data_IF_146116783938
#
_entry.id   IF_146116783938
#
_cell.length_a   1.000
_cell.length_b   1.000
_cell.length_c   1.000
_cell.angle_alpha   90.00
_cell.angle_beta   90.00
_cell.angle_gamma   90.00
#
_symmetry.space_group_name_H-M   'P 1'
#
loop_
_entity.id
_entity.type
_entity.pdbx_description
1 polymer ?
#
# COMPACT_ATOMS: atom_id res chain seq x y z
N UNK A 1 -6.57 0.85 -18.17
CA UNK A 1 -5.83 2.00 -17.93
C UNK A 1 -4.54 2.79 -16.90
N UNK A 2 -3.18 2.71 -16.85
CA UNK A 2 -2.86 2.45 -15.74
C UNK A 2 -2.39 4.31 -15.82
N UNK A 3 -2.25 4.75 -14.36
CA UNK A 3 -1.62 6.02 -14.03
C UNK A 3 -0.46 5.71 -13.03
N UNK A 4 0.43 6.49 -13.35
CA UNK A 4 2.09 6.18 -12.40
C UNK A 4 2.36 8.15 -12.12
N UNK A 5 2.24 8.16 -10.50
CA UNK A 5 2.16 8.99 -9.66
C UNK A 5 3.29 8.65 -8.90
N UNK A 6 4.27 9.83 -8.47
CA UNK A 6 5.10 9.51 -7.19
C UNK A 6 4.66 9.83 -6.04
N UNK A 7 4.75 8.92 -4.99
CA UNK A 7 4.77 9.07 -3.72
C UNK A 7 5.47 10.41 -3.31
N UNK A 8 4.57 11.53 -2.41
CA UNK A 8 5.06 12.46 -1.98
C UNK A 8 5.82 12.29 -0.60
N UNK A 9 4.84 11.46 0.43
CA UNK A 9 5.42 11.37 1.48
C UNK A 9 4.56 9.88 1.91
N UNK A 10 6.17 9.25 2.70
CA UNK A 10 6.01 7.89 2.74
C UNK A 10 4.95 7.29 4.26
N UNK A 11 4.70 8.30 5.05
CA UNK A 11 4.01 8.12 6.78
C UNK A 11 2.45 8.07 5.62
N UNK A 12 2.17 9.15 5.24
CA UNK A 12 0.58 9.79 4.80
C UNK A 12 0.61 8.04 4.01
N UNK A 13 1.07 7.95 2.57
CA UNK A 13 1.23 6.88 1.53
C UNK A 13 0.61 5.31 2.49
N UNK A 14 1.72 5.24 3.55
CA UNK A 14 1.42 3.89 3.95
C UNK A 14 0.12 4.19 5.05
N UNK A 15 -0.40 4.79 5.96
CA UNK A 15 -1.54 4.91 6.29
C UNK A 15 -2.75 5.14 5.69
N UNK A 16 -2.41 5.74 4.25
CA UNK A 16 -3.76 5.84 3.33
C UNK A 16 -4.35 3.92 2.13
N UNK A 17 -3.17 3.78 2.35
CA UNK A 17 -2.95 2.03 1.60
C UNK A 17 -3.66 1.34 3.07
N UNK A 18 -3.27 1.39 4.32
CA UNK A 18 -3.38 1.17 5.43
C UNK A 18 -4.55 0.75 5.98
N UNK A 19 -5.39 1.66 5.58
CA UNK A 19 -6.74 2.26 5.73
C UNK A 19 -8.13 1.32 4.97
N UNK A 20 -8.90 0.53 5.50
CA UNK A 20 -9.92 -0.29 4.78
C UNK A 20 -10.76 0.53 4.66
N UNK A 21 -11.08 2.28 4.52
CA UNK A 21 -11.83 3.02 4.67
C UNK A 21 -12.66 2.63 3.23
N UNK A 22 -13.98 2.09 3.32
CA UNK A 22 -15.31 2.73 2.50
C UNK A 22 -15.05 3.47 1.47
N UNK A 23 -14.95 4.18 1.02
CA UNK A 23 -14.96 5.19 -0.14
C UNK A 23 -15.78 5.11 -0.99
N UNK A 24 -16.14 3.49 -1.53
CA UNK A 24 -16.60 3.31 -2.61
C UNK A 24 -17.80 1.60 -2.33
N UNK A 25 -18.37 1.22 -1.41
CA UNK A 25 -18.99 0.32 -0.84
C UNK A 25 -19.69 0.19 0.15
N UNK A 26 -20.82 0.23 -0.10
CA UNK A 26 -22.65 -0.23 0.67
C UNK A 26 -22.37 -1.86 1.40
N UNK A 27 -21.21 -2.57 0.63
CA UNK A 27 -20.62 -4.16 0.91
C UNK A 27 -19.15 -4.42 1.32
N UNK A 28 -19.18 -4.03 1.97
CA UNK A 28 -17.60 -4.28 2.96
C UNK A 28 -16.21 -4.08 2.60
N UNK A 29 -15.10 -3.72 3.44
CA UNK A 29 -14.15 -3.33 3.38
C UNK A 29 -13.22 -3.89 1.80
N UNK A 30 -12.27 -2.96 1.33
CA UNK A 30 -11.91 -3.91 -0.12
C UNK A 30 -10.40 -4.85 0.00
N UNK A 31 -10.32 -5.31 -0.05
CA UNK A 31 -9.22 -6.38 0.36
C UNK A 31 -7.64 -5.76 0.19
N UNK A 32 -7.28 -5.48 0.67
CA UNK A 32 -5.93 -4.72 0.87
C UNK A 32 -4.67 -6.33 1.01
N UNK A 33 -3.75 -5.60 0.61
CA UNK A 33 -2.23 -7.01 0.37
C UNK A 33 -1.15 -6.41 0.01
N UNK A 34 0.01 -6.69 0.99
CA UNK A 34 1.26 -6.18 0.92
C UNK A 34 1.83 -7.10 -0.02
N UNK A 35 2.08 -7.60 -0.95
CA UNK A 35 3.14 -8.42 -1.79
C UNK A 35 4.05 -8.21 -2.84
N UNK A 36 4.73 -8.95 -3.14
CA UNK A 36 5.85 -9.02 -3.99
C UNK A 36 7.31 -9.85 -3.39
N UNK A 37 7.98 -9.97 -3.92
CA UNK A 37 9.60 -10.85 -2.98
C UNK A 37 10.48 -9.91 -2.38
N UNK A 38 10.38 -8.79 -2.28
CA UNK A 38 10.55 -7.82 -1.09
C UNK A 38 9.83 -8.00 -0.38
N UNK A 39 8.88 -8.25 -0.02
CA UNK A 39 8.01 -7.54 1.55
C UNK A 39 8.02 -9.75 1.63
N UNK A 40 7.65 -10.23 0.90
CA UNK A 40 8.39 -11.86 1.17
C UNK A 40 9.58 -11.93 2.23
N UNK A 41 10.56 -11.37 1.78
CA UNK A 41 11.92 -11.73 1.92
C UNK A 41 12.26 -10.45 3.58
N UNK A 42 11.26 -9.87 3.47
CA UNK A 42 11.16 -9.09 4.64
C UNK A 42 10.07 -9.55 6.06
N UNK A 43 9.36 -10.74 5.52
CA UNK A 43 8.61 -11.27 6.30
C UNK A 43 7.30 -10.15 6.61
N UNK A 44 6.95 -9.05 5.32
CA UNK A 44 5.72 -8.02 5.83
C UNK A 44 4.44 -8.40 4.98
N UNK A 45 4.52 -9.62 4.04
CA UNK A 45 3.73 -9.87 3.25
C UNK A 45 2.58 -10.28 3.31
N UNK A 46 1.40 -10.88 2.90
CA UNK A 46 0.06 -10.79 2.78
C UNK A 46 -0.86 -9.96 3.26
N UNK A 47 -2.66 -9.96 3.34
CA UNK A 47 -2.92 -9.80 3.53
C UNK A 47 -3.32 -8.58 4.57
N UNK A 48 -4.12 -7.46 4.53
CA UNK A 48 -4.37 -6.37 5.36
C UNK A 48 -5.50 -6.45 5.92
N UNK A 49 -6.04 -6.71 7.12
CA UNK A 49 -7.61 -6.95 7.86
C UNK A 49 -7.22 -6.67 9.10
N UNK A 50 -8.03 -6.10 9.79
CA UNK A 50 -7.83 -5.43 11.53
C UNK A 50 -7.81 -6.09 12.52
N UNK A 51 -6.27 -6.75 12.36
CA UNK A 51 -5.36 -7.56 13.14
C UNK A 51 -4.47 -6.68 13.83
N UNK A 52 -3.28 -6.90 15.01
CA UNK A 52 -2.04 -6.83 15.51
C UNK A 52 -1.22 -6.74 14.73
N UNK A 53 -0.74 -7.99 14.26
CA UNK A 53 -0.04 -8.34 13.60
C UNK A 53 -0.17 -7.52 12.32
N UNK A 54 -1.51 -7.16 11.49
CA UNK A 54 -1.32 -6.62 10.33
C UNK A 54 -1.26 -4.78 10.46
N UNK A 55 -1.21 -4.35 11.61
CA UNK A 55 -0.70 -2.76 12.25
C UNK A 55 0.58 -2.74 11.97
N UNK A 56 1.22 -4.10 12.92
CA UNK A 56 2.79 -4.23 12.81
C UNK A 56 3.46 -4.43 11.17
N UNK A 57 2.73 -4.88 9.87
CA UNK A 57 3.17 -5.07 8.77
C UNK A 57 2.82 -3.59 8.46
N UNK A 58 1.98 -3.00 8.21
CA UNK A 58 1.82 -1.65 7.55
C UNK A 58 2.05 -0.69 8.27
N UNK A 59 2.97 -0.73 9.39
CA UNK A 59 4.12 -0.12 9.98
C UNK A 59 5.20 -0.35 9.44
N UNK A 60 5.48 -1.53 9.18
CA UNK A 60 7.14 -1.92 8.62
C UNK A 60 7.10 -1.70 6.99
N UNK A 61 5.98 -1.64 6.43
CA UNK A 61 6.05 -1.20 5.12
C UNK A 61 5.73 0.40 4.88
N UNK A 62 5.37 1.14 5.62
CA UNK A 62 5.82 2.52 5.44
C UNK A 62 7.32 3.22 6.26
N UNK A 63 7.64 1.81 7.42
CA UNK A 63 9.44 1.74 7.29
C UNK A 63 10.01 2.11 5.92
N UNK A 64 9.47 0.87 5.14
CA UNK A 64 10.45 0.28 3.88
C UNK A 64 10.42 1.59 2.69
N UNK A 65 8.45 2.56 3.21
CA UNK A 65 8.65 3.98 2.25
C UNK A 65 8.98 5.12 2.94
N UNK A 66 9.91 4.81 3.53
CA UNK A 66 10.69 5.99 4.64
C UNK A 66 12.15 5.37 4.14
N UNK A 67 12.22 4.38 3.36
CA UNK A 67 13.70 3.94 3.24
C UNK A 67 14.70 3.32 4.59
N UNK A 68 13.93 2.64 5.69
CA UNK A 68 14.65 2.39 7.35
C UNK A 68 14.00 0.90 6.94
N UNK A 69 15.23 -0.12 7.20
CA UNK A 69 15.20 -1.52 6.68
C UNK A 69 15.47 -1.87 8.16
N UNK A 70 14.63 -2.32 8.61
CA UNK A 70 15.52 -3.36 10.36
C UNK A 70 15.85 -2.27 10.99
N UNK A 71 15.35 -0.86 11.32
CA UNK A 71 16.19 0.55 11.71
C UNK A 71 17.04 1.41 11.33
N UNK A 72 17.50 0.84 10.22
CA UNK A 72 18.59 1.28 9.72
C UNK A 72 18.02 2.16 8.43
N UNK A 73 18.49 3.41 8.16
CA UNK A 73 18.37 4.34 6.67
C UNK A 73 18.89 3.85 6.07
N UNK A 74 18.97 3.22 4.62
CA UNK A 74 19.01 3.24 3.42
C UNK A 74 18.96 4.31 2.26
N UNK A 75 20.06 4.37 1.96
CA UNK A 75 20.25 5.44 0.63
C UNK A 75 19.93 7.04 1.46
N UNK A 76 19.89 7.78 0.81
CA UNK A 76 19.66 9.33 1.38
C UNK A 76 18.38 9.72 1.38
N UNK A 77 18.17 9.82 2.40
CA UNK A 77 17.04 10.53 3.50
C UNK A 77 16.33 11.74 2.79
N UNK A 78 17.44 12.91 2.14
CA UNK A 78 16.56 13.97 1.50
C UNK A 78 16.73 13.94 0.66
N UNK A 79 16.85 12.99 -0.40
CA UNK A 79 16.89 12.99 -1.83
C UNK A 79 16.08 11.56 -2.73
N UNK A 80 16.12 11.02 -1.79
CA UNK A 80 15.30 9.15 -2.01
C UNK A 80 13.82 9.81 -3.05
N UNK A 81 13.16 9.13 -3.28
CA UNK A 81 11.88 8.45 -3.84
C UNK A 81 11.43 7.73 -3.06
N UNK A 82 10.31 8.14 -2.37
CA UNK A 82 9.77 7.11 -1.65
C UNK A 82 9.49 5.75 -1.98
N UNK A 83 8.71 5.74 -3.31
CA UNK A 83 8.28 5.09 -4.30
C UNK A 83 7.29 5.88 -5.40
N UNK A 84 6.50 4.60 -5.97
CA UNK A 84 5.35 5.01 -7.19
C UNK A 84 4.51 4.51 -6.70
N UNK A 85 3.22 4.90 -7.18
CA UNK A 85 1.86 4.29 -7.13
C UNK A 85 1.48 3.89 -8.20
N UNK A 86 1.13 3.30 -8.67
CA UNK A 86 0.28 2.65 -10.34
C UNK A 86 -1.30 2.19 -9.86
N UNK A 87 -2.11 3.07 -10.46
CA UNK A 87 -2.94 2.88 -10.48
C UNK A 87 -4.19 2.12 -11.53
N UNK A 88 -4.63 0.87 -11.54
CA UNK A 88 -4.79 0.03 -12.32
C UNK A 88 -6.58 0.36 -12.48
N UNK A 89 -6.87 0.85 -13.51
CA UNK A 89 -8.50 1.21 -13.74
C UNK A 89 -9.07 0.59 -14.34
N UNK A 90 -9.94 -0.44 -14.14
CA UNK A 90 -11.38 -1.40 -15.13
C UNK A 90 -11.77 -0.25 -15.68
N UNK A 91 -11.88 -1.06 -17.59
CA UNK A 91 -12.85 -0.29 -18.29
C UNK A 91 -14.46 -0.13 -17.77
N UNK A 92 -14.85 1.07 -18.11
CA UNK A 92 -16.37 1.15 -17.43
C UNK A 92 -17.39 0.47 -17.59
N UNK A 93 -17.19 -0.35 -18.90
CA UNK A 93 -18.15 -1.38 -18.60
C UNK A 93 -17.87 -2.50 -17.91
N UNK A 94 -16.70 -3.06 -17.62
CA UNK A 94 -16.02 -4.02 -16.42
C UNK A 94 -16.77 -3.35 -15.38
N UNK A 95 -16.63 -2.23 -14.90
CA UNK A 95 -17.13 -1.31 -13.42
C UNK A 95 -18.05 -1.62 -13.05
N UNK A 96 -19.32 -1.56 -14.06
CA UNK A 96 -20.46 -1.53 -13.57
C UNK A 96 -20.73 -2.77 -14.00
N UNK A 97 -20.18 -3.96 -14.37
CA UNK A 97 -20.82 -5.39 -14.46
C UNK A 97 -20.36 -5.62 -12.89
N UNK A 98 -19.41 -5.74 -12.75
CA UNK A 98 -18.42 -5.47 -11.29
C UNK A 98 -19.15 -5.31 -10.06
N UNK A 99 -20.30 -4.07 -10.11
CA UNK A 99 -20.35 -3.78 -9.23
C UNK A 99 -22.17 -4.33 -8.99
N UNK A 100 -22.60 -4.85 -9.65
CA UNK A 100 -24.12 -5.43 -9.50
C UNK A 100 -23.12 -7.50 -8.94
#
# INVERSE_FOLDING_TARGET
MISVDKIKNAEKAADYYGRLDDYYREHGQAPAEIAGKGAEFLGIAGAVTDSRDDAARVKAFGEVLAGRINGVQVGDAANRVAGWDMTIQAPKSFSIAAAH
#
